data_IF_070057090116
#
_entry.id   IF_070057090116
#
_cell.length_a   1.000
_cell.length_b   1.000
_cell.length_c   1.000
_cell.angle_alpha   90.00
_cell.angle_beta   90.00
_cell.angle_gamma   90.00
#
_symmetry.space_group_name_H-M   'P 1'
#
loop_
_entity.id
_entity.type
_entity.pdbx_description
1 polymer ?
#
# COMPACT_ATOMS: atom_id res chain seq x y z
N UNK A 1 -13.39 1.45 -11.96
CA UNK A 1 -12.01 1.61 -11.87
C UNK A 1 -11.75 2.56 -10.72
N UNK A 2 -10.63 2.10 -10.71
CA UNK A 2 -10.01 2.63 -8.74
C UNK A 2 -9.88 4.22 -8.84
N UNK A 3 -10.73 4.64 -8.36
CA UNK A 3 -10.67 6.60 -8.94
C UNK A 3 -10.27 7.09 -7.39
N UNK A 4 -10.43 6.77 -6.21
CA UNK A 4 -10.04 7.18 -5.15
C UNK A 4 -9.22 6.49 -4.14
N UNK A 5 -7.59 5.94 -3.51
CA UNK A 5 -7.02 5.63 -2.68
C UNK A 5 -6.71 6.04 -1.26
N UNK A 6 -7.07 5.56 -0.61
CA UNK A 6 -6.78 5.86 0.84
C UNK A 6 -5.95 5.05 1.85
N UNK A 7 -4.59 5.71 2.27
CA UNK A 7 -3.70 4.57 2.86
C UNK A 7 -4.03 5.18 4.71
N UNK A 8 -4.10 4.57 5.35
CA UNK A 8 -3.72 4.94 6.86
C UNK A 8 -3.08 3.99 7.51
N UNK A 9 -2.27 4.53 8.51
CA UNK A 9 -1.29 3.98 9.27
C UNK A 9 -0.92 2.21 8.70
N UNK A 10 -0.27 2.56 7.32
CA UNK A 10 0.79 1.36 6.55
C UNK A 10 1.88 1.96 6.64
N UNK A 11 2.44 1.04 7.71
CA UNK A 11 4.09 0.78 7.56
C UNK A 11 4.21 2.78 7.60
N UNK A 12 5.33 3.10 6.63
CA UNK A 12 5.74 4.41 6.69
C UNK A 12 4.60 5.46 5.93
N UNK A 13 3.81 4.95 5.89
CA UNK A 13 2.47 5.54 5.23
C UNK A 13 1.50 5.96 6.15
N UNK A 14 1.45 7.30 7.34
CA UNK A 14 0.59 7.37 8.36
C UNK A 14 -0.62 8.06 7.67
N UNK A 15 -0.84 8.90 6.55
CA UNK A 15 -2.20 9.06 5.95
C UNK A 15 -1.43 9.46 4.65
N UNK A 16 -1.96 8.85 3.46
CA UNK A 16 -1.96 8.90 1.89
C UNK A 16 -3.54 9.01 1.40
N UNK A 17 -3.77 10.32 0.80
CA UNK A 17 -5.05 10.25 -0.06
C UNK A 17 -4.94 10.77 -1.24
N UNK A 18 -5.04 10.06 -2.18
CA UNK A 18 -4.73 9.91 -3.63
C UNK A 18 -6.66 10.61 -4.17
N UNK A 19 -6.99 11.21 -4.39
CA UNK A 19 -8.16 11.80 -4.29
C UNK A 19 -9.01 11.40 -6.53
N UNK A 20 -8.05 11.98 -7.27
CA UNK A 20 -7.42 11.13 -8.63
C UNK A 20 -7.39 10.32 -9.27
N UNK A 21 -6.94 9.07 -8.89
CA UNK A 21 -6.71 8.26 -9.71
C UNK A 21 -6.74 7.86 -11.16
N UNK A 22 -5.84 8.14 -12.48
CA UNK A 22 -6.24 8.18 -13.66
C UNK A 22 -5.82 6.58 -14.15
N UNK A 23 -6.51 6.05 -15.50
CA UNK A 23 -5.52 4.85 -16.10
C UNK A 23 -3.88 4.87 -15.92
N UNK A 24 -3.18 6.03 -15.91
CA UNK A 24 -1.74 5.47 -15.71
C UNK A 24 -1.70 6.46 -15.00
N UNK A 25 -0.80 6.08 -13.67
CA UNK A 25 -0.30 7.66 -12.65
C UNK A 25 1.26 6.98 -12.26
N UNK A 26 1.95 7.91 -12.52
CA UNK A 26 3.21 7.96 -12.51
C UNK A 26 3.93 8.31 -10.99
N UNK A 27 4.33 7.68 -9.81
CA UNK A 27 4.72 7.30 -8.79
C UNK A 27 6.09 7.79 -8.69
N UNK A 28 6.70 8.94 -8.09
CA UNK A 28 8.50 9.48 -8.15
C UNK A 28 8.46 9.68 -6.76
N UNK A 29 10.03 9.35 -6.12
CA UNK A 29 10.33 9.66 -5.05
C UNK A 29 11.82 9.32 -4.99
N UNK A 30 12.57 9.77 -3.52
CA UNK A 30 13.42 8.89 -3.08
C UNK A 30 13.57 7.64 -2.37
N UNK A 31 14.81 6.77 -2.36
CA UNK A 31 14.63 5.50 -1.90
C UNK A 31 14.24 5.76 -0.57
N UNK A 32 13.32 4.62 -0.05
CA UNK A 32 12.60 4.48 1.38
C UNK A 32 11.65 5.83 1.49
N UNK A 33 11.15 6.55 0.06
CA UNK A 33 9.98 7.90 0.26
C UNK A 33 8.55 6.83 0.51
N UNK A 34 8.22 5.06 0.63
CA UNK A 34 6.83 4.33 0.93
C UNK A 34 6.71 4.44 -0.47
N UNK A 35 6.80 4.47 -1.81
CA UNK A 35 6.64 3.61 -2.61
C UNK A 35 6.35 2.10 -3.11
N UNK A 36 7.40 1.52 -2.35
CA UNK A 36 6.59 -0.14 -2.19
C UNK A 36 5.82 -0.28 -1.43
N UNK A 37 5.62 0.82 -0.45
CA UNK A 37 4.64 0.86 0.64
C UNK A 37 3.49 0.70 0.13
N UNK A 38 3.19 1.92 -0.58
CA UNK A 38 2.21 2.32 -2.00
C UNK A 38 1.51 0.94 -3.07
N UNK A 39 2.28 0.58 -3.25
CA UNK A 39 2.20 -0.49 -4.08
C UNK A 39 2.00 -1.59 -3.22
N UNK A 40 2.51 -2.40 -2.12
CA UNK A 40 1.89 -3.45 -1.14
C UNK A 40 0.77 -2.96 -0.86
N UNK A 41 0.23 -2.09 -0.61
CA UNK A 41 -1.68 -1.48 -0.02
C UNK A 41 -2.59 -1.57 -0.91
N UNK A 42 -1.80 -1.18 -2.69
CA UNK A 42 -2.59 -1.52 -3.17
C UNK A 42 -3.29 -2.79 -3.80
N UNK A 43 -2.09 -4.02 -3.66
CA UNK A 43 -1.75 -4.92 -3.99
C UNK A 43 -2.39 -5.59 -2.87
N UNK A 44 -2.85 -5.46 -2.19
CA UNK A 44 -3.92 -5.66 -0.65
C UNK A 44 -5.33 -5.73 -0.89
N UNK A 45 -5.34 -4.45 -1.34
CA UNK A 45 -6.93 -4.23 -1.80
C UNK A 45 -7.54 -4.91 -2.81
N UNK A 46 -6.54 -5.66 -3.66
CA UNK A 46 -6.76 -6.62 -5.14
C UNK A 46 -7.21 -7.09 -5.14
N UNK A 47 -7.18 -7.59 -3.79
CA UNK A 47 -7.91 -9.76 -3.35
C UNK A 47 -6.15 -10.55 -3.40
N UNK A 48 -5.43 -9.65 -4.39
CA UNK A 48 -4.33 -10.31 -4.92
C UNK A 48 -3.37 -11.01 -3.62
N UNK A 49 -4.29 -11.40 -2.35
CA UNK A 49 -3.93 -11.86 -1.08
C UNK A 49 -3.00 -13.21 -1.51
N UNK A 50 -1.55 -13.35 -1.89
CA UNK A 50 -0.19 -13.85 -1.74
C UNK A 50 -0.07 -13.09 0.27
N UNK A 51 -0.72 -13.70 0.96
CA UNK A 51 -0.64 -13.29 2.04
C UNK A 51 0.78 -13.48 2.54
N UNK A 52 1.45 -15.30 1.91
CA UNK A 52 2.79 -15.37 1.64
C UNK A 52 3.88 -14.46 1.28
N UNK A 53 3.45 -13.43 0.10
CA UNK A 53 4.60 -12.44 -0.54
C UNK A 53 4.60 -11.38 0.33
N UNK A 54 3.63 -11.07 0.95
CA UNK A 54 3.68 -10.33 1.96
C UNK A 54 4.52 -10.32 3.45
N UNK A 55 4.02 -12.05 3.89
CA UNK A 55 4.47 -12.24 5.17
C UNK A 55 5.57 -12.63 4.58
N UNK A 56 6.22 -13.20 3.62
CA UNK A 56 8.18 -13.29 3.31
C UNK A 56 8.68 -11.69 3.30
N UNK A 57 7.86 -10.65 2.80
CA UNK A 57 8.59 -9.76 2.33
C UNK A 57 9.12 -8.85 3.91
N UNK A 58 8.00 -8.95 4.87
CA UNK A 58 7.91 -8.40 6.24
C UNK A 58 8.63 -9.42 6.80
N UNK A 59 9.08 -10.54 7.14
CA UNK A 59 9.49 -11.60 7.83
C UNK A 59 11.20 -11.42 7.35
N UNK A 60 11.46 -11.15 5.95
CA UNK A 60 12.94 -11.12 5.27
C UNK A 60 13.19 -9.64 5.95
N UNK A 61 12.05 -8.58 6.33
CA UNK A 61 12.62 -7.22 6.94
C UNK A 61 12.39 -7.65 8.78
N UNK A 62 12.25 -8.37 8.91
CA UNK A 62 12.15 -8.09 10.67
C UNK A 62 10.24 -7.92 10.77
N UNK A 63 9.74 -7.84 9.63
CA UNK A 63 8.15 -6.71 9.88
C UNK A 63 7.34 -8.27 11.10
N UNK A 64 7.35 -8.76 11.87
CA UNK A 64 6.53 -10.09 12.41
C UNK A 64 4.97 -9.35 12.74
N UNK A 65 4.71 -7.60 12.02
CA UNK A 65 3.75 -6.89 13.10
C UNK A 65 2.68 -5.97 12.08
N UNK A 66 3.22 -6.63 11.23
CA UNK A 66 2.43 -5.43 10.14
C UNK A 66 0.52 -5.60 10.01
N UNK A 67 0.05 -5.08 10.91
CA UNK A 67 -1.36 -4.99 11.17
C UNK A 67 -1.71 -3.89 10.73
N UNK A 68 -2.69 -4.58 9.56
CA UNK A 68 -3.34 -3.87 8.49
C UNK A 68 -4.51 -2.82 9.06
N UNK A 69 -4.10 -1.39 9.03
CA UNK A 69 -5.33 -0.55 10.22
C UNK A 69 -5.29 0.23 9.06
N UNK A 70 -6.44 0.21 8.21
CA UNK A 70 -6.85 1.39 7.58
C UNK A 70 -6.39 1.61 5.91
N UNK A 71 -6.33 0.42 5.52
CA UNK A 71 -6.38 0.55 4.04
C UNK A 71 -7.68 0.74 3.10
N UNK A 72 -8.24 1.29 2.67
CA UNK A 72 -9.72 1.43 2.38
C UNK A 72 -9.99 1.82 0.72
N UNK A 73 -10.99 1.62 -0.22
CA UNK A 73 -11.16 1.85 -1.28
C UNK A 73 -12.58 2.80 -1.29
N UNK A 74 -12.28 4.38 -1.88
CA UNK A 74 -13.66 4.79 -2.10
C UNK A 74 -13.86 4.27 -3.38
N UNK A 75 -15.01 4.15 -4.17
CA UNK A 75 -15.34 3.83 -5.65
C UNK A 75 -15.84 4.96 -5.83
#
# INVERSE_FOLDING_TARGET
MLEKLHIRNYRILRELKIDQLRRINLIAGGNNSGKTSLLEAIFLLGGAGSAHLLMNANVTRGDLGAAIQGVSIQI
#
